data_IF_723696334125
#
_entry.id   IF_723696334125
#
_cell.length_a   1.000
_cell.length_b   1.000
_cell.length_c   1.000
_cell.angle_alpha   90.00
_cell.angle_beta   90.00
_cell.angle_gamma   90.00
#
_symmetry.space_group_name_H-M   'P 1'
#
loop_
_entity.id
_entity.type
_entity.pdbx_description
1 polymer ?
#
# COMPACT_ATOMS: atom_id res chain seq x y z
N UNK A 1 9.17 16.64 36.53
CA UNK A 1 8.64 17.17 35.48
C UNK A 1 9.52 17.09 33.95
N UNK A 2 8.86 16.27 33.61
CA UNK A 2 9.36 15.62 31.88
C UNK A 2 8.33 16.27 31.24
N UNK A 3 8.76 17.13 30.38
CA UNK A 3 8.23 17.50 28.98
C UNK A 3 7.95 16.64 28.17
N UNK A 4 6.41 15.92 27.87
CA UNK A 4 6.20 14.74 27.05
C UNK A 4 6.83 15.16 25.58
N UNK A 5 7.95 14.54 25.20
CA UNK A 5 8.73 14.68 24.34
C UNK A 5 6.97 14.88 22.94
N UNK A 6 7.55 15.78 21.89
CA UNK A 6 6.97 16.50 20.78
C UNK A 6 7.57 14.85 19.97
N UNK A 7 6.68 13.87 19.67
CA UNK A 7 6.85 13.16 18.99
C UNK A 7 7.33 14.12 17.59
N UNK A 8 8.09 14.49 16.89
CA UNK A 8 8.19 15.38 15.81
C UNK A 8 8.16 14.34 15.09
N UNK A 9 6.84 14.81 14.07
CA UNK A 9 6.40 13.89 13.37
C UNK A 9 7.30 13.91 12.22
N UNK A 10 8.00 13.14 11.99
CA UNK A 10 9.03 13.00 10.60
C UNK A 10 8.18 13.52 9.74
N UNK A 11 8.35 14.74 9.25
CA UNK A 11 7.15 14.44 7.73
C UNK A 11 7.07 13.56 6.64
N UNK A 12 8.32 13.20 6.59
CA UNK A 12 8.70 12.05 5.05
C UNK A 12 8.11 10.86 6.03
N UNK A 13 7.91 10.29 7.06
CA UNK A 13 7.60 8.92 7.73
C UNK A 13 6.08 9.23 8.34
N UNK A 14 5.12 10.16 7.87
CA UNK A 14 4.11 9.87 8.09
C UNK A 14 3.09 9.33 7.15
N UNK A 15 2.03 9.30 7.56
CA UNK A 15 1.10 7.86 6.65
C UNK A 15 0.92 8.68 5.13
N UNK A 16 0.33 10.22 5.41
CA UNK A 16 0.32 10.86 4.07
C UNK A 16 1.85 10.94 3.64
N UNK A 17 3.17 11.02 4.14
CA UNK A 17 4.24 11.35 3.33
C UNK A 17 4.42 10.60 2.51
N UNK A 18 4.36 9.23 3.18
CA UNK A 18 4.58 8.04 2.58
C UNK A 18 3.97 7.51 1.05
N UNK A 19 2.34 7.79 1.37
CA UNK A 19 1.47 7.82 0.61
C UNK A 19 2.13 8.63 -0.97
N UNK A 20 2.43 9.86 -0.62
CA UNK A 20 3.09 10.34 -1.56
C UNK A 20 3.91 10.26 -2.19
N UNK A 21 5.36 9.80 -1.89
CA UNK A 21 6.61 8.93 -2.11
C UNK A 21 6.17 7.63 -2.94
N UNK A 22 5.29 6.96 -2.34
CA UNK A 22 4.82 5.70 -3.03
C UNK A 22 3.83 6.29 -4.03
N UNK A 23 3.12 7.22 -4.69
CA UNK A 23 2.65 7.49 -5.95
C UNK A 23 3.75 8.24 -6.77
N UNK A 24 4.54 9.09 -5.88
CA UNK A 24 5.57 9.12 -6.76
C UNK A 24 6.43 8.35 -7.49
N UNK A 25 6.50 7.15 -6.87
CA UNK A 25 7.30 5.92 -7.36
C UNK A 25 6.75 4.94 -8.57
N UNK A 26 4.96 4.88 -8.33
CA UNK A 26 4.41 4.66 -9.46
C UNK A 26 3.99 5.92 -10.50
N UNK A 27 4.43 6.79 -10.71
CA UNK A 27 4.75 8.15 -11.58
C UNK A 27 6.07 7.67 -12.36
N UNK A 28 6.82 6.88 -11.61
CA UNK A 28 7.89 6.60 -12.76
C UNK A 28 8.12 5.42 -13.72
N UNK A 29 6.62 4.67 -13.58
CA UNK A 29 6.68 3.32 -14.43
C UNK A 29 5.98 4.08 -15.68
N UNK A 30 6.78 3.52 -16.64
CA UNK A 30 6.11 3.68 -18.01
C UNK A 30 4.91 3.27 -17.93
N UNK A 31 3.65 4.26 -18.63
CA UNK A 31 2.18 3.65 -18.97
C UNK A 31 2.24 3.42 -20.54
N UNK A 32 2.36 2.42 -21.23
CA UNK A 32 2.56 2.07 -22.34
C UNK A 32 0.91 2.40 -23.36
N UNK A 33 0.29 2.11 -22.26
CA UNK A 33 -1.06 1.88 -22.82
C UNK A 33 -2.01 3.70 -22.52
N UNK A 34 -2.43 3.81 -23.59
CA UNK A 34 -2.94 5.36 -23.94
C UNK A 34 -4.37 5.28 -24.09
N UNK A 35 -5.33 6.42 -23.22
CA UNK A 35 -7.04 5.72 -23.85
C UNK A 35 -7.73 5.70 -22.32
N UNK A 36 -7.30 5.20 -21.22
CA UNK A 36 -7.42 4.79 -20.07
C UNK A 36 -8.49 6.13 -19.53
N UNK A 37 -9.51 5.91 -18.64
CA UNK A 37 -10.21 7.12 -17.76
C UNK A 37 -8.95 7.33 -16.90
N UNK A 38 -8.57 6.69 -16.15
CA UNK A 38 -7.38 6.95 -14.89
C UNK A 38 -5.84 6.68 -15.19
N UNK A 39 -4.97 7.00 -14.61
CA UNK A 39 -3.51 6.64 -14.83
C UNK A 39 -2.59 5.67 -14.45
N UNK A 40 -2.08 4.85 -14.86
CA UNK A 40 -1.39 3.98 -14.28
C UNK A 40 -1.01 4.00 -12.45
N UNK A 41 -0.18 5.34 -12.54
CA UNK A 41 -0.01 5.91 -10.99
C UNK A 41 -1.47 5.83 -10.05
N UNK A 42 -2.64 6.15 -10.35
CA UNK A 42 -3.60 6.06 -9.75
C UNK A 42 -4.81 4.91 -9.58
N UNK A 43 -4.23 4.32 -10.95
CA UNK A 43 -4.87 2.57 -11.19
C UNK A 43 -3.90 1.68 -9.68
N UNK A 44 -2.68 2.34 -9.62
CA UNK A 44 -1.96 1.60 -8.48
C UNK A 44 -2.15 2.35 -7.24
N UNK A 45 -2.60 3.39 -7.31
CA UNK A 45 -3.08 3.95 -5.55
C UNK A 45 -4.33 3.36 -5.32
N UNK A 46 -5.26 2.94 -5.74
CA UNK A 46 -6.31 2.27 -5.46
C UNK A 46 -6.29 0.74 -5.52
N UNK A 47 -5.45 0.06 -5.83
CA UNK A 47 -4.79 -1.34 -5.13
C UNK A 47 -4.28 -1.17 -4.04
N UNK A 48 -3.06 0.13 -3.67
CA UNK A 48 -2.08 -0.07 -2.59
C UNK A 48 -4.00 0.10 -1.35
N UNK A 49 -4.64 1.10 -1.61
CA UNK A 49 -5.94 1.51 -0.54
C UNK A 49 -6.89 -0.12 -0.53
N UNK A 50 -7.23 -0.82 -1.56
CA UNK A 50 -7.68 -1.85 -1.70
C UNK A 50 -6.65 -3.04 -0.84
N UNK A 51 -5.50 -3.18 -0.88
CA UNK A 51 -4.63 -3.84 -0.22
C UNK A 51 -4.62 -3.32 1.19
N UNK A 52 -4.28 -2.31 1.57
CA UNK A 52 -4.47 -1.70 2.79
C UNK A 52 -5.51 -1.56 3.87
N UNK A 53 -6.61 -1.88 3.23
CA UNK A 53 -7.99 -2.69 3.63
C UNK A 53 -7.85 -3.55 4.05
N UNK A 54 -7.64 -4.69 3.07
CA UNK A 54 -7.66 -5.96 3.53
C UNK A 54 -6.44 -6.22 4.47
N UNK A 55 -5.52 -5.76 4.29
CA UNK A 55 -4.41 -6.34 5.36
C UNK A 55 -4.05 -4.52 5.67
N UNK A 56 -4.09 -4.54 6.87
CA UNK A 56 -3.07 -3.08 7.92
C UNK A 56 -1.61 -3.35 7.65
N UNK A 57 -1.11 -4.39 7.49
CA UNK A 57 0.47 -4.47 7.29
C UNK A 57 0.86 -5.50 6.32
N UNK A 58 1.83 -5.13 5.84
CA UNK A 58 2.64 -6.50 4.66
C UNK A 58 2.86 -7.82 5.41
N UNK A 59 2.99 -7.18 7.09
CA UNK A 59 3.58 -8.48 7.57
C UNK A 59 2.41 -9.55 7.56
N UNK A 60 1.03 -8.96 7.94
CA UNK A 60 -0.23 -9.77 8.12
C UNK A 60 -0.46 -10.56 6.47
N UNK A 61 0.16 -9.49 5.55
CA UNK A 61 -0.49 -10.07 4.14
C UNK A 61 0.89 -11.53 3.75
N UNK A 62 2.66 -11.07 4.08
CA UNK A 62 3.02 -12.32 4.18
C UNK A 62 2.60 -13.01 5.05
N UNK A 63 2.15 -13.36 6.21
CA UNK A 63 1.52 -14.31 6.98
C UNK A 63 0.28 -15.18 6.18
N UNK A 64 -0.61 -14.09 5.73
CA UNK A 64 -1.52 -14.74 4.33
C UNK A 64 -1.32 -15.23 3.73
N UNK A 65 -0.29 -14.84 2.64
CA UNK A 65 0.07 -15.34 1.34
C UNK A 65 0.83 -17.06 1.98
N UNK A 66 2.17 -16.97 2.81
CA UNK A 66 2.16 -17.87 3.35
C UNK A 66 1.76 -19.11 3.90
N UNK A 67 0.60 -18.85 4.35
CA UNK A 67 -0.46 -19.54 4.95
C UNK A 67 -1.40 -20.60 3.55
N UNK A 68 -1.52 -19.17 2.85
CA UNK A 68 -2.42 -19.75 1.32
C UNK A 68 -1.50 -20.62 0.27
N UNK A 69 -0.06 -20.50 0.14
CA UNK A 69 0.97 -21.41 -0.39
C UNK A 69 0.84 -22.44 0.17
N UNK A 70 0.61 -22.80 2.11
CA UNK A 70 0.28 -24.06 3.07
C UNK A 70 -0.89 -24.73 2.48
N UNK A 71 -1.92 -23.75 2.07
CA UNK A 71 -3.61 -24.40 2.20
C UNK A 71 -4.13 -23.81 1.11
N UNK A 72 -4.67 -24.20 -0.09
CA UNK A 72 -5.31 -23.97 -1.49
C UNK A 72 -6.31 -23.65 -0.71
N UNK A 73 -7.43 -24.30 -0.10
CA UNK A 73 -8.93 -24.53 -0.34
C UNK A 73 -9.53 -23.45 0.05
N UNK A 74 -8.36 -22.44 0.52
CA UNK A 74 -9.19 -20.88 0.74
C UNK A 74 -9.63 -19.91 0.04
N UNK A 75 -9.58 -20.59 -1.34
CA UNK A 75 -9.60 -19.18 -2.31
C UNK A 75 -10.37 -19.54 -3.18
N UNK A 76 -11.78 -20.33 -2.46
CA UNK A 76 -12.99 -20.33 -3.34
C UNK A 76 -13.93 -19.44 -2.42
N UNK A 77 -13.79 -18.59 -2.03
CA UNK A 77 -14.47 -17.64 -1.19
C UNK A 77 -14.53 -15.99 -1.08
N UNK A 78 -13.64 -16.00 -2.25
CA UNK A 78 -13.34 -14.03 -2.54
C UNK A 78 -13.74 -13.85 -3.49
#
# INVERSE_FOLDING_TARGET
MTRPQELRFRRHLSAPGLLKLTRKCFERIDDPVKGHRASLADNMMAALAMFMFKFPSMLQFDGFARGREALPELIHNL
#
